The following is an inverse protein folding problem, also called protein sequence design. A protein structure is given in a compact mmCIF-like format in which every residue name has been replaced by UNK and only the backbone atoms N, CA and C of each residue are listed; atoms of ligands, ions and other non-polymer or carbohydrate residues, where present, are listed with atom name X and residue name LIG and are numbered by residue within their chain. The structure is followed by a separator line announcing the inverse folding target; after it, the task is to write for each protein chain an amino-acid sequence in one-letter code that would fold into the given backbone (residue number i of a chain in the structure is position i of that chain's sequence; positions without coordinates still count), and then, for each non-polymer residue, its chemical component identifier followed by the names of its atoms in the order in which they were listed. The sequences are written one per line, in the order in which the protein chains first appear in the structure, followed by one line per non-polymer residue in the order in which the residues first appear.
data_IF_156656843450
#
_entry.id   IF_156656843450
#
_cell.length_a   1.000
_cell.length_b   1.000
_cell.length_c   1.000
_cell.angle_alpha   90.00
_cell.angle_beta   90.00
_cell.angle_gamma   90.00
#
_symmetry.space_group_name_H-M   'P 1'
#
loop_
_entity.id
_entity.type
_entity.pdbx_description
1 polymer ?
#
# COMPACT_ATOMS: atom_id res chain seq x y z
N UNK A 1 1.49 0.80 -16.34
CA UNK A 1 0.74 -0.66 -15.70
C UNK A 1 -0.88 -0.51 -15.87
N UNK A 2 -1.33 -1.00 -15.41
CA UNK A 2 -2.84 -1.22 -15.82
C UNK A 2 -3.66 -0.50 -14.45
N UNK A 3 -3.40 -0.14 -14.16
CA UNK A 3 -4.73 0.57 -12.83
C UNK A 3 -6.23 0.52 -12.97
N UNK A 4 -6.54 -0.35 -13.99
CA UNK A 4 -7.97 -0.45 -13.59
C UNK A 4 -8.53 -1.85 -13.44
N UNK A 5 -7.11 -2.66 -13.25
CA UNK A 5 -7.43 -4.13 -13.45
C UNK A 5 -7.61 -4.80 -11.63
N UNK A 6 -8.46 -5.80 -12.14
CA UNK A 6 -8.95 -6.24 -10.83
C UNK A 6 -7.94 -6.65 -9.65
N UNK A 7 -8.02 -5.85 -8.88
CA UNK A 7 -6.90 -6.06 -7.54
C UNK A 7 -5.61 -5.38 -7.87
N UNK A 8 -5.94 -3.87 -8.63
CA UNK A 8 -4.82 -2.91 -9.04
C UNK A 8 -4.53 -2.33 -7.74
N UNK A 9 -3.57 -1.75 -7.04
CA UNK A 9 -3.72 -1.07 -6.11
C UNK A 9 -2.69 0.40 -6.32
N UNK A 10 -3.72 0.72 -7.41
CA UNK A 10 -3.37 2.23 -8.06
C UNK A 10 -4.11 2.93 -7.39
N UNK A 11 -4.20 4.36 -7.41
CA UNK A 11 -4.88 5.41 -6.37
C UNK A 11 -4.98 4.65 -4.61
N UNK A 12 -6.62 5.46 -4.53
CA UNK A 12 -6.75 4.96 -3.08
C UNK A 12 -6.65 3.54 -2.80
N UNK A 13 -6.48 2.80 -1.55
CA UNK A 13 -6.45 1.09 -1.46
C UNK A 13 -7.24 0.90 -1.39
N UNK A 14 -7.14 -0.11 -2.48
CA UNK A 14 -8.35 -1.32 -2.76
C UNK A 14 -7.87 -3.00 -2.60
N UNK A 15 -8.57 -3.46 -1.64
CA UNK A 15 -7.92 -4.89 -1.65
C UNK A 15 -9.29 -5.76 -2.09
N UNK A 16 -8.73 -7.29 -2.31
CA UNK A 16 -9.48 -7.80 -2.58
C UNK A 16 -9.21 -9.14 -1.40
N UNK A 17 -10.06 -9.43 -0.99
CA UNK A 17 -10.28 -10.34 0.37
C UNK A 17 -10.24 -11.92 -0.36
N UNK A 18 -9.75 -12.67 0.14
CA UNK A 18 -9.58 -14.39 0.03
C UNK A 18 -10.44 -14.75 -0.29
N UNK A 19 -11.85 -14.20 -0.48
CA UNK A 19 -13.30 -14.62 -0.55
C UNK A 19 -13.37 -14.06 -2.48
N UNK A 20 -12.66 -13.15 -3.13
CA UNK A 20 -12.95 -12.49 -3.94
C UNK A 20 -13.80 -11.48 -3.75
N UNK A 21 -13.87 -10.49 -2.51
CA UNK A 21 -14.67 -8.98 -2.26
C UNK A 21 -13.94 -8.01 -2.28
N UNK A 22 -14.33 -7.41 -2.83
CA UNK A 22 -13.35 -6.15 -2.86
C UNK A 22 -13.82 -4.90 -2.02
N UNK A 23 -13.18 -4.58 -1.65
CA UNK A 23 -13.19 -3.20 -0.33
C UNK A 23 -12.17 -2.23 -0.27
N UNK A 24 -12.35 -0.86 -0.19
CA UNK A 24 -11.54 -0.15 -0.02
C UNK A 24 -11.23 0.07 1.84
N UNK A 25 -9.90 0.26 1.91
CA UNK A 25 -9.85 0.36 3.47
C UNK A 25 -8.59 2.25 3.13
N UNK A 26 -9.23 2.83 3.71
CA UNK A 26 -8.34 3.99 3.30
C UNK A 26 -7.17 4.08 4.84
N UNK A 27 -7.66 3.04 6.05
CA UNK A 27 -6.46 3.06 7.03
C UNK A 27 -6.47 4.48 7.76
N UNK A 28 -5.02 4.64 8.56
CA UNK A 28 -4.45 6.25 9.08
C UNK A 28 -3.54 6.34 8.56
N UNK A 29 -3.15 7.35 7.74
CA UNK A 29 -2.15 8.04 6.96
C UNK A 29 -0.62 8.01 8.20
N UNK A 30 0.30 7.73 7.70
CA UNK A 30 1.73 6.88 8.53
C UNK A 30 1.48 6.04 9.30
N UNK A 31 0.08 4.61 9.01
CA UNK A 31 0.21 3.68 9.52
C UNK A 31 0.60 2.18 9.17
N UNK A 32 1.08 1.72 9.77
CA UNK A 32 0.95 -0.02 9.02
C UNK A 32 0.26 -0.92 9.32
N UNK A 33 -0.35 -1.65 8.41
CA UNK A 33 -1.35 -2.42 8.56
C UNK A 33 -1.36 -3.81 8.28
N UNK A 34 -1.98 -5.17 9.10
CA UNK A 34 -1.76 -6.38 8.49
C UNK A 34 -2.28 -6.55 7.51
N UNK A 35 -1.72 -7.05 6.49
CA UNK A 35 -2.68 -7.41 4.94
C UNK A 35 -3.28 -8.89 5.29
N UNK A 36 -2.17 -9.91 5.50
CA UNK A 36 -2.01 -10.80 5.57
C UNK A 36 -1.00 -11.78 7.10
N UNK A 37 -2.01 -12.53 7.66
CA UNK A 37 -1.28 -12.69 8.91
C UNK A 37 -1.31 -14.68 8.93
N UNK A 38 -0.67 -15.22 8.80
CA UNK A 38 -0.72 -16.59 9.28
C UNK A 38 0.79 -17.05 9.78
N UNK A 39 0.70 -18.22 10.27
CA UNK A 39 1.61 -18.50 11.07
C UNK A 39 2.98 -18.78 10.52
N UNK A 40 2.88 -18.90 9.04
CA UNK A 40 4.40 -18.98 8.48
C UNK A 40 4.48 -17.75 7.77
N UNK A 41 3.67 -17.13 7.46
CA UNK A 41 3.83 -15.90 6.50
C UNK A 41 3.11 -14.43 7.00
N UNK A 42 3.61 -13.28 6.90
CA UNK A 42 2.97 -11.82 7.48
C UNK A 42 3.39 -11.03 6.22
N UNK A 43 2.08 -10.48 6.28
CA UNK A 43 1.91 -9.28 5.02
C UNK A 43 2.09 -8.05 5.76
N UNK A 44 2.70 -7.10 5.62
CA UNK A 44 1.79 -5.66 6.05
C UNK A 44 1.98 -4.53 5.23
N UNK A 45 1.34 -3.19 5.23
CA UNK A 45 1.39 -2.53 4.41
C UNK A 45 1.78 -1.45 5.07
N UNK A 46 2.35 -0.39 4.92
CA UNK A 46 2.66 1.46 5.18
C UNK A 46 2.29 2.21 4.40
N UNK A 47 0.94 2.73 4.86
CA UNK A 47 0.18 4.05 4.02
C UNK A 47 0.98 5.26 4.41
N UNK A 48 1.04 5.78 2.99
CA UNK A 48 0.96 7.26 3.05
C UNK A 48 -0.40 7.99 3.04
N UNK A 49 -0.09 9.39 3.36
CA UNK A 49 -1.12 10.07 3.16
C UNK A 49 -0.93 11.74 3.08
N UNK A 50 -1.94 12.38 2.63
CA UNK A 50 -1.90 13.72 2.46
C UNK A 50 -3.49 14.29 3.31
N UNK A 51 -3.78 15.59 3.69
CA UNK A 51 -4.90 15.82 4.14
C UNK A 51 -5.07 17.53 3.32
N UNK A 52 -5.99 17.21 2.16
CA UNK A 52 -5.97 18.80 1.76
C UNK A 52 -7.06 19.66 2.73
N UNK A 53 -6.96 21.23 2.18
CA UNK A 53 -7.73 21.52 3.00
C UNK A 53 -8.98 21.78 2.77
N UNK A 54 -9.94 21.93 4.10
CA UNK A 54 -11.27 21.81 4.07
C UNK A 54 -11.64 20.27 3.89
N UNK A 55 -10.70 19.13 3.87
CA UNK A 55 -11.34 17.75 4.23
C UNK A 55 -11.17 17.68 5.62
N UNK A 56 -12.09 17.12 5.66
CA UNK A 56 -12.17 15.92 7.11
C UNK A 56 -11.81 15.00 7.24
N UNK A 57 -11.09 14.43 6.21
CA UNK A 57 -10.04 13.24 6.36
C UNK A 57 -9.01 12.73 5.70
N UNK A 58 -8.29 11.80 6.02
CA UNK A 58 -6.88 12.00 4.81
C UNK A 58 -7.47 10.90 3.96
N UNK A 59 -6.43 11.25 2.79
CA UNK A 59 -6.58 10.56 1.69
C UNK A 59 -4.98 10.12 1.70
N UNK A 60 -4.77 8.71 1.40
CA UNK A 60 -3.64 7.60 2.10
C UNK A 60 -3.68 6.55 0.38
N UNK A 61 -2.45 6.05 0.57
CA UNK A 61 -2.03 5.59 -0.82
C UNK A 61 -0.98 4.39 0.11
N UNK A 62 -0.61 3.40 -0.30
CA UNK A 62 0.05 2.21 -0.17
C UNK A 62 1.52 3.03 -0.73
N UNK A 63 2.58 2.57 0.13
CA UNK A 63 3.80 2.90 0.07
C UNK A 63 4.77 1.99 0.11
N UNK A 64 5.11 1.12 0.76
CA UNK A 64 5.19 -0.20 0.86
C UNK A 64 5.08 -1.19 1.74
N UNK A 65 5.04 -2.57 1.06
CA UNK A 65 4.82 -3.90 1.42
C UNK A 65 5.93 -4.73 2.15
N UNK A 66 6.02 -5.29 3.53
CA UNK A 66 6.73 -5.77 4.29
C UNK A 66 6.33 -7.46 4.15
N UNK A 67 7.12 -8.24 3.56
CA UNK A 67 6.89 -9.86 3.43
C UNK A 67 7.63 -10.39 4.41
N UNK A 68 6.80 -10.84 5.12
CA UNK A 68 7.78 -12.36 6.47
C UNK A 68 8.01 -13.41 6.32
N UNK A 69 8.79 -14.37 6.36
CA UNK A 69 8.32 -15.50 6.09
C UNK A 69 9.52 -16.62 6.50
N UNK A 70 9.35 -17.28 7.56
CA UNK A 70 10.26 -17.73 8.28
C UNK A 70 11.41 -17.11 8.96
N UNK A 71 12.63 -17.27 8.69
CA UNK A 71 13.27 -16.01 8.96
C UNK A 71 14.10 -14.97 7.88
N UNK A 72 13.23 -14.71 6.83
CA UNK A 72 13.16 -13.88 5.38
C UNK A 72 12.21 -12.66 5.61
N UNK A 73 12.71 -11.62 5.93
CA UNK A 73 12.30 -10.39 4.89
C UNK A 73 12.29 -9.59 3.79
N UNK A 74 11.29 -9.11 3.17
CA UNK A 74 11.21 -8.59 2.16
C UNK A 74 10.79 -7.44 1.85
N UNK A 75 11.21 -6.12 1.57
CA UNK A 75 10.37 -4.66 1.65
C UNK A 75 10.67 -4.44 0.26
N UNK A 76 9.19 -4.10 0.14
CA UNK A 76 9.24 -3.52 -1.71
C UNK A 76 8.46 -2.09 -1.29
N UNK A 77 8.86 -0.95 -1.81
CA UNK A 77 8.57 0.22 -1.33
C UNK A 77 8.72 1.54 -2.54
N UNK A 78 8.15 2.28 -2.24
CA UNK A 78 8.04 3.89 -3.22
C UNK A 78 9.11 4.68 -2.64
N UNK A 79 10.12 4.94 -3.53
CA UNK A 79 11.00 5.99 -3.12
C UNK A 79 10.29 7.24 -3.01
N UNK A 80 10.38 7.85 -1.60
CA UNK A 80 9.82 8.67 -1.61
C UNK A 80 10.67 9.80 -1.90
N UNK A 81 10.52 11.11 -3.00
CA UNK A 81 11.04 11.91 -3.77
C UNK A 81 9.94 13.06 -4.08
N UNK A 82 10.85 14.32 -4.06
CA UNK A 82 10.26 15.67 -3.72
C UNK A 82 9.11 16.30 -5.19
N UNK A 83 10.01 15.71 -6.52
CA UNK A 83 9.36 15.33 -7.94
C UNK A 83 9.53 14.18 -8.16
N UNK A 84 7.87 13.75 -8.71
CA UNK A 84 7.73 12.43 -9.63
C UNK A 84 8.91 12.81 -11.15
N UNK A 85 9.80 11.68 -11.42
CA UNK A 85 9.99 11.82 -13.14
C UNK A 85 9.78 10.50 -13.37
N UNK A 86 9.27 10.38 -14.36
CA UNK A 86 9.05 8.95 -15.57
C UNK A 86 10.23 8.17 -15.36
N UNK A 87 11.16 8.57 -16.00
CA UNK A 87 12.22 8.48 -16.52
C UNK A 87 12.98 7.71 -15.37
N UNK A 88 12.77 7.38 -14.42
CA UNK A 88 13.79 6.84 -13.70
C UNK A 88 12.49 6.00 -12.41
N UNK A 89 13.35 4.65 -12.19
CA UNK A 89 12.83 3.79 -11.56
C UNK A 89 12.85 3.87 -9.89
N UNK A 90 11.63 4.14 -9.46
CA UNK A 90 11.66 4.98 -7.93
C UNK A 90 11.35 3.82 -7.35
N UNK A 91 11.32 2.22 -7.26
CA UNK A 91 11.26 0.88 -6.12
C UNK A 91 12.15 0.85 -5.58
N UNK A 92 12.05 0.95 -4.49
CA UNK A 92 13.07 0.09 -3.06
C UNK A 92 12.71 -0.57 -2.71
#
# INVERSE_FOLDING_TARGET
ANCNGYGSLCYDPRFVGGDGVMFYFHGNKDGNFAIVSDENIQINAHFIGTRPAGRTRDFTWVQAFSVMFDSHSLVIAAKKVSFWDESVDSLV
#
